data_IF_981492474385
#
_entry.id   IF_981492474385
#
_cell.length_a   1.000
_cell.length_b   1.000
_cell.length_c   1.000
_cell.angle_alpha   90.00
_cell.angle_beta   90.00
_cell.angle_gamma   90.00
#
_symmetry.space_group_name_H-M   'P 1'
#
loop_
_entity.id
_entity.type
_entity.pdbx_description
1 polymer ?
#
# COMPACT_ATOMS: atom_id res chain seq x y z
N UNK A 1 29.15 -14.15 -10.27
CA UNK A 1 28.90 -12.97 -10.94
C UNK A 1 28.54 -12.74 -12.30
N UNK A 2 27.82 -12.64 -13.04
CA UNK A 2 27.39 -12.65 -14.07
C UNK A 2 27.33 -11.37 -14.55
N UNK A 3 27.69 -11.10 -16.30
CA UNK A 3 27.52 -10.19 -16.90
C UNK A 3 26.34 -10.60 -18.07
N UNK A 4 25.63 -9.08 -18.86
CA UNK A 4 24.95 -9.37 -20.18
C UNK A 4 24.72 -8.61 -21.00
N UNK A 5 24.54 -8.49 -22.12
CA UNK A 5 23.92 -7.25 -23.15
C UNK A 5 25.15 -7.56 -24.21
N UNK A 6 25.74 -8.76 -23.79
CA UNK A 6 27.01 -8.69 -25.04
C UNK A 6 26.50 -9.33 -26.28
N UNK A 7 26.20 -8.78 -27.28
CA UNK A 7 25.34 -9.06 -28.48
C UNK A 7 26.69 -8.51 -30.15
N UNK A 8 26.27 -9.42 -31.08
CA UNK A 8 26.74 -8.88 -32.55
C UNK A 8 26.56 -7.62 -32.51
N UNK A 9 24.99 -6.91 -32.43
CA UNK A 9 25.13 -5.49 -32.60
C UNK A 9 24.83 -4.63 -31.44
N UNK A 10 25.73 -5.04 -30.65
CA UNK A 10 26.13 -4.43 -29.21
C UNK A 10 28.02 -4.59 -28.43
N UNK A 11 28.37 -4.86 -29.42
CA UNK A 11 29.89 -5.37 -28.87
C UNK A 11 30.53 -4.32 -27.93
N UNK A 12 30.14 -3.47 -27.20
CA UNK A 12 30.29 -2.54 -26.16
C UNK A 12 29.63 -3.26 -24.99
N UNK A 13 28.73 -4.46 -25.36
CA UNK A 13 27.66 -5.16 -24.06
C UNK A 13 28.85 -5.63 -22.82
N UNK A 14 28.37 -5.58 -21.90
CA UNK A 14 29.47 -6.35 -20.76
C UNK A 14 28.67 -5.70 -19.77
N UNK A 15 27.37 -5.63 -19.23
CA UNK A 15 26.99 -4.91 -17.64
C UNK A 15 26.48 -5.77 -17.04
N UNK A 16 27.26 -5.85 -16.07
CA UNK A 16 27.27 -6.61 -14.96
C UNK A 16 25.43 -7.10 -14.02
N UNK A 17 25.59 -8.36 -14.13
CA UNK A 17 24.56 -8.16 -13.27
C UNK A 17 24.35 -7.68 -11.76
N UNK A 18 22.97 -7.38 -11.61
CA UNK A 18 23.11 -6.61 -10.43
C UNK A 18 21.75 -7.15 -9.11
N UNK A 19 22.08 -8.58 -9.57
CA UNK A 19 20.90 -9.84 -8.71
C UNK A 19 20.81 -9.32 -7.27
N UNK A 20 19.65 -9.28 -6.74
CA UNK A 20 19.61 -9.01 -5.07
C UNK A 20 19.97 -10.58 -4.62
N UNK A 21 20.79 -10.34 -3.26
CA UNK A 21 20.97 -11.60 -3.01
C UNK A 21 20.40 -12.19 -2.34
N UNK A 22 19.25 -11.17 -1.62
CA UNK A 22 18.27 -11.83 -0.76
C UNK A 22 16.92 -12.51 -1.75
N UNK A 23 16.33 -12.05 -3.10
CA UNK A 23 15.37 -11.53 -4.01
C UNK A 23 15.92 -12.61 -4.99
N UNK A 24 16.92 -12.91 -5.39
CA UNK A 24 17.21 -14.46 -6.35
C UNK A 24 18.01 -15.07 -5.97
N UNK A 25 17.94 -16.21 -6.68
CA UNK A 25 18.07 -17.51 -6.30
C UNK A 25 19.84 -17.79 -7.10
N UNK A 26 20.32 -16.36 -7.57
CA UNK A 26 21.55 -16.74 -7.95
C UNK A 26 22.04 -15.11 -8.13
N UNK A 27 23.85 -14.84 -9.00
CA UNK A 27 24.06 -13.69 -8.63
C UNK A 27 24.47 -14.02 -10.35
N UNK A 28 23.92 -14.69 -11.23
CA UNK A 28 24.26 -14.94 -12.90
C UNK A 28 22.86 -14.62 -13.51
N UNK A 29 22.48 -13.85 -13.98
CA UNK A 29 21.54 -13.00 -14.78
C UNK A 29 21.17 -13.64 -16.36
N UNK A 30 20.57 -13.43 -16.88
CA UNK A 30 20.02 -14.25 -17.96
C UNK A 30 20.80 -13.20 -19.07
N UNK A 31 22.21 -13.85 -20.08
CA UNK A 31 22.63 -13.42 -20.66
C UNK A 31 22.38 -11.74 -21.67
N UNK A 32 21.19 -12.50 -22.43
CA UNK A 32 20.27 -11.26 -23.33
C UNK A 32 20.00 -9.93 -22.81
N UNK A 33 19.46 -10.16 -21.71
CA UNK A 33 18.25 -9.47 -20.94
C UNK A 33 18.80 -8.72 -19.92
N UNK A 34 19.79 -9.64 -19.34
CA UNK A 34 19.76 -9.20 -18.31
C UNK A 34 18.69 -9.94 -16.52
N UNK A 35 17.67 -10.54 -17.03
CA UNK A 35 16.89 -11.15 -15.88
C UNK A 35 17.55 -11.63 -14.89
N UNK A 36 17.39 -11.08 -13.57
CA UNK A 36 17.97 -12.23 -12.50
C UNK A 36 16.86 -13.39 -12.27
N UNK A 37 17.41 -14.62 -11.68
CA UNK A 37 16.17 -15.52 -11.43
C UNK A 37 15.87 -15.10 -10.04
N UNK A 38 14.36 -14.48 -10.07
CA UNK A 38 13.93 -14.13 -8.74
C UNK A 38 13.35 -15.47 -7.97
N UNK A 39 13.32 -15.20 -6.58
CA UNK A 39 12.91 -16.42 -5.94
C UNK A 39 11.13 -15.99 -5.93
N UNK A 40 10.43 -16.92 -5.43
CA UNK A 40 8.66 -16.73 -5.44
C UNK A 40 8.41 -15.77 -4.70
N UNK A 41 7.45 -14.86 -5.82
CA UNK A 41 6.88 -13.73 -4.91
C UNK A 41 7.63 -12.48 -5.75
N UNK A 42 8.84 -12.48 -6.09
CA UNK A 42 9.84 -11.18 -6.44
C UNK A 42 9.46 -10.82 -7.70
N UNK A 43 9.76 -9.92 -8.67
CA UNK A 43 10.09 -9.55 -9.82
C UNK A 43 11.03 -8.40 -9.85
N UNK A 44 11.13 -7.76 -11.54
CA UNK A 44 12.10 -6.96 -11.68
C UNK A 44 12.96 -7.13 -11.96
N UNK A 45 14.17 -6.75 -12.85
CA UNK A 45 15.33 -7.04 -13.54
C UNK A 45 16.46 -7.69 -12.26
N UNK A 46 16.41 -6.69 -11.48
CA UNK A 46 17.05 -7.44 -9.74
C UNK A 46 16.06 -7.82 -8.56
N UNK A 47 15.24 -8.48 -9.32
CA UNK A 47 14.45 -9.71 -8.05
C UNK A 47 14.21 -7.83 -6.73
N UNK A 48 14.10 -7.36 -6.65
CA UNK A 48 13.86 -5.94 -5.43
C UNK A 48 12.77 -6.14 -5.18
N UNK A 49 11.19 -5.95 -6.14
CA UNK A 49 10.15 -5.47 -5.97
C UNK A 49 9.46 -7.03 -6.28
N UNK A 50 7.67 -6.94 -5.14
CA UNK A 50 6.96 -7.82 -5.04
C UNK A 50 6.29 -7.72 -6.59
N UNK A 51 6.21 -9.63 -6.82
CA UNK A 51 5.40 -9.70 -7.63
C UNK A 51 3.74 -9.09 -7.25
N UNK A 52 3.07 -8.94 -8.70
CA UNK A 52 1.63 -8.56 -8.37
C UNK A 52 0.78 -9.60 -7.33
N UNK A 53 0.10 -8.41 -6.23
CA UNK A 53 -0.59 -9.27 -5.15
C UNK A 53 -0.01 -9.49 -4.13
N UNK A 54 1.60 -9.51 -3.86
CA UNK A 54 2.29 -9.29 -2.94
C UNK A 54 3.04 -8.24 -2.51
N UNK A 55 3.60 -7.59 -1.47
CA UNK A 55 4.14 -6.46 -0.57
C UNK A 55 5.16 -6.86 0.26
N UNK A 56 5.77 -5.65 1.29
CA UNK A 56 6.95 -5.97 2.09
C UNK A 56 8.11 -6.75 1.72
N UNK A 57 9.05 -6.06 -0.07
CA UNK A 57 9.75 -6.87 0.05
C UNK A 57 10.97 -7.02 0.97
N UNK A 58 10.98 -6.02 1.85
CA UNK A 58 12.14 -5.89 3.53
C UNK A 58 11.60 -6.77 4.36
N UNK A 59 10.64 -7.53 3.89
CA UNK A 59 10.46 -8.77 5.41
C UNK A 59 11.68 -10.03 4.70
N UNK A 60 11.77 -10.18 6.12
CA UNK A 60 12.82 -11.28 6.45
C UNK A 60 12.77 -12.47 5.80
N UNK A 61 11.05 -12.61 5.55
CA UNK A 61 10.61 -13.99 4.64
C UNK A 61 10.32 -13.62 3.67
N UNK A 62 10.53 -12.98 2.86
CA UNK A 62 10.09 -12.54 1.34
C UNK A 62 8.71 -11.76 1.45
N UNK A 63 8.28 -11.24 0.34
CA UNK A 63 7.60 -10.94 0.09
C UNK A 63 5.55 -11.61 0.63
N UNK A 64 5.26 -10.63 1.26
CA UNK A 64 3.70 -11.43 1.82
C UNK A 64 2.78 -10.82 0.81
N UNK A 65 1.78 -11.98 0.88
CA UNK A 65 0.25 -11.51 -0.46
C UNK A 65 -0.42 -10.34 0.41
N UNK A 66 -0.81 -9.93 -0.18
CA UNK A 66 -2.02 -8.55 -0.12
C UNK A 66 -2.84 -9.08 0.54
N UNK A 67 -3.74 -9.81 0.27
CA UNK A 67 -5.03 -10.56 0.30
C UNK A 67 -5.74 -9.27 0.71
N UNK A 68 -6.57 -8.87 -0.55
CA UNK A 68 -7.53 -8.23 -0.67
C UNK A 68 -8.05 -8.82 -0.87
N UNK A 69 -9.45 -8.29 -0.04
CA UNK A 69 -11.00 -8.77 -0.78
C UNK A 69 -11.58 -8.72 -1.79
N UNK A 70 -11.51 -9.54 -2.67
CA UNK A 70 -12.01 -9.60 -4.29
C UNK A 70 -13.33 -8.92 -4.36
N UNK A 71 -14.29 -8.91 -3.48
CA UNK A 71 -15.48 -8.32 -3.36
C UNK A 71 -15.19 -6.73 -3.57
N UNK A 72 -15.00 -6.43 -2.09
CA UNK A 72 -14.72 -5.56 -1.37
C UNK A 72 -13.80 -4.54 -2.03
N UNK A 73 -13.07 -5.09 -2.79
CA UNK A 73 -11.60 -4.00 -3.41
C UNK A 73 -11.77 -3.89 -4.68
N UNK A 74 -11.36 -2.78 -5.35
CA UNK A 74 -10.72 -2.95 -6.87
C UNK A 74 -9.91 -3.51 -7.65
N UNK A 75 -9.29 -4.11 -6.56
CA UNK A 75 -8.45 -5.54 -7.19
C UNK A 75 -7.83 -6.05 -5.94
N UNK A 76 -6.64 -7.17 -6.61
CA UNK A 76 -5.87 -7.59 -6.07
C UNK A 76 -4.91 -7.53 -5.36
N UNK A 77 -4.22 -6.18 -6.41
CA UNK A 77 -2.91 -5.31 -5.90
C UNK A 77 -3.16 -4.47 -4.83
N UNK A 78 -1.78 -4.16 -3.50
CA UNK A 78 -1.98 -3.22 -3.05
C UNK A 78 -0.59 -2.98 -2.83
N UNK A 79 -0.54 -1.63 -2.01
CA UNK A 79 0.79 -0.70 -2.04
C UNK A 79 2.09 -1.70 -1.79
N UNK A 80 2.82 -1.28 -2.35
CA UNK A 80 4.26 -2.52 -1.89
C UNK A 80 4.52 -2.35 -0.39
N UNK A 81 4.61 -1.14 -0.01
CA UNK A 81 5.15 -1.13 1.69
C UNK A 81 4.69 -1.27 2.42
N UNK A 82 3.10 -0.74 2.51
CA UNK A 82 2.34 -0.97 3.34
C UNK A 82 1.06 -1.74 2.83
N UNK A 83 1.44 -2.52 1.97
CA UNK A 83 -0.09 -3.92 1.55
C UNK A 83 -1.00 -3.14 1.55
N UNK A 84 -1.47 -1.70 1.47
CA UNK A 84 -2.47 -1.31 1.48
C UNK A 84 -4.10 -1.85 0.15
N UNK A 85 -4.90 -2.41 0.41
CA UNK A 85 -5.73 -2.47 -1.25
C UNK A 85 -6.59 -1.24 -0.86
N UNK A 86 -6.56 -1.01 -2.95
CA UNK A 86 -7.93 0.00 -3.07
C UNK A 86 -9.61 -0.62 -2.88
N UNK A 87 -9.67 0.01 -1.36
CA UNK A 87 -10.64 -0.68 -1.08
C UNK A 87 -12.19 0.47 -1.99
N UNK A 88 -13.08 -0.31 -1.97
CA UNK A 88 -14.35 0.20 -2.27
C UNK A 88 -14.63 0.99 -1.49
N UNK A 89 -16.21 2.04 -2.37
CA UNK A 89 -16.64 2.70 -0.83
C UNK A 89 -17.59 1.90 -0.13
N UNK A 90 -17.63 2.47 1.25
CA UNK A 90 -18.22 1.36 2.49
C UNK A 90 -17.38 0.73 3.03
N UNK A 91 -15.52 0.17 2.75
CA UNK A 91 -14.95 -0.52 2.95
C UNK A 91 -13.50 0.20 3.44
N UNK A 92 -12.98 -0.30 4.27
CA UNK A 92 -11.56 -0.08 4.67
C UNK A 92 -10.88 -1.08 5.53
N UNK A 93 -9.97 -1.02 6.11
CA UNK A 93 -8.53 -1.54 6.56
C UNK A 93 -7.76 -1.90 5.66
N UNK A 94 -6.47 -2.72 5.86
CA UNK A 94 -5.62 -2.89 4.89
C UNK A 94 -6.43 -3.75 3.87
N UNK A 95 -6.58 -4.94 4.32
CA UNK A 95 -7.59 -5.98 2.97
C UNK A 95 -9.21 -5.58 2.64
N UNK A 96 -9.54 -4.32 2.80
CA UNK A 96 -11.06 -3.88 2.70
C UNK A 96 -12.01 -4.72 3.22
N UNK A 97 -11.57 -5.68 4.56
CA UNK A 97 -12.49 -6.50 5.44
C UNK A 97 -13.12 -5.96 6.43
N UNK A 98 -12.51 -5.01 6.70
CA UNK A 98 -12.91 -3.87 7.86
C UNK A 98 -13.99 -2.65 7.40
N UNK A 99 -14.35 -1.88 8.71
CA UNK A 99 -14.93 -0.68 8.26
C UNK A 99 -14.22 0.34 7.95
N UNK A 100 -14.64 1.46 6.65
CA UNK A 100 -13.74 2.53 6.63
C UNK A 100 -12.96 3.50 8.61
N UNK A 101 -11.67 4.09 7.77
CA UNK A 101 -11.44 4.96 9.06
C UNK A 101 -12.32 5.58 9.99
N UNK A 102 -12.46 5.43 10.95
CA UNK A 102 -13.25 6.59 11.97
C UNK A 102 -14.43 5.73 12.15
N UNK A 103 -14.99 4.54 11.42
CA UNK A 103 -16.20 4.03 11.47
C UNK A 103 -15.71 2.53 12.24
N UNK A 104 -16.97 1.87 12.70
CA UNK A 104 -16.94 0.84 13.61
C UNK A 104 -18.20 0.24 12.75
N UNK A 105 -18.40 -1.46 13.52
CA UNK A 105 -19.46 -2.19 12.93
C UNK A 105 -18.92 -3.34 11.98
N UNK A 106 -19.98 -4.37 11.49
CA UNK A 106 -19.89 -5.06 10.84
C UNK A 106 -19.52 -4.75 9.18
N UNK A 107 -18.50 -5.05 8.54
CA UNK A 107 -18.43 -4.22 7.05
C UNK A 107 -19.57 -4.71 6.45
N UNK A 108 -20.41 -6.25 6.72
CA UNK A 108 -21.25 -6.63 5.57
C UNK A 108 -22.65 -6.09 6.12
N UNK A 109 -22.96 -5.56 7.34
CA UNK A 109 -24.21 -5.24 7.52
C UNK A 109 -24.44 -3.41 7.62
N UNK A 110 -23.26 -3.31 7.89
CA UNK A 110 -23.37 -1.49 7.55
C UNK A 110 -22.38 -0.95 8.78
N UNK A 111 -21.69 0.50 8.43
CA UNK A 111 -20.35 1.03 9.32
C UNK A 111 -21.16 1.65 10.34
N UNK A 112 -21.16 2.66 11.33
CA UNK A 112 -21.26 3.32 11.98
C UNK A 112 -20.28 4.51 12.21
N UNK A 113 -20.34 5.51 12.75
CA UNK A 113 -19.47 6.42 12.97
C UNK A 113 -18.80 6.17 14.45
N UNK A 114 -17.61 5.80 14.11
CA UNK A 114 -16.86 6.72 15.67
C UNK A 114 -16.85 7.89 16.41
N UNK A 115 -17.23 7.52 17.69
CA UNK A 115 -17.58 9.49 18.20
C UNK A 115 -16.22 9.75 18.38
N UNK A 116 -15.85 11.15 18.74
CA UNK A 116 -16.56 12.17 18.09
C UNK A 116 -17.16 12.29 16.46
N UNK A 117 -17.97 12.29 15.95
CA UNK A 117 -19.02 12.51 15.05
C UNK A 117 -18.56 13.41 14.30
N UNK A 118 -17.63 14.23 14.50
CA UNK A 118 -17.26 15.07 13.58
C UNK A 118 -16.06 14.28 12.23
N UNK A 119 -15.50 13.01 12.82
CA UNK A 119 -15.18 12.33 11.65
C UNK A 119 -15.54 11.99 10.46
N UNK A 120 -16.93 11.83 10.96
CA UNK A 120 -18.04 11.24 9.52
C UNK A 120 -18.99 12.22 8.72
N UNK A 121 -19.24 12.81 8.70
CA UNK A 121 -19.78 14.01 8.13
C UNK A 121 -19.30 14.50 6.81
N UNK A 122 -19.28 14.25 5.56
CA UNK A 122 -18.82 14.46 4.33
C UNK A 122 -19.32 16.17 4.11
N UNK A 123 -20.14 17.13 5.32
CA UNK A 123 -20.69 17.67 4.80
C UNK A 123 -20.96 18.96 5.71
N UNK A 124 -20.65 18.81 7.33
CA UNK A 124 -20.28 19.84 8.26
C UNK A 124 -20.05 20.87 8.17
N UNK A 125 -19.30 21.52 7.03
CA UNK A 125 -18.37 22.89 7.12
C UNK A 125 -19.63 23.81 6.81
N UNK A 126 -20.97 23.25 6.35
CA UNK A 126 -22.10 24.69 6.42
C UNK A 126 -22.75 24.54 7.75
N UNK A 127 -23.27 23.45 8.34
CA UNK A 127 -23.77 23.46 9.73
C UNK A 127 -22.73 24.03 10.82
N UNK A 128 -21.80 23.18 11.40
CA UNK A 128 -21.09 23.66 12.44
C UNK A 128 -20.23 25.56 12.00
N UNK A 129 -20.45 25.90 10.92
CA UNK A 129 -20.18 27.17 11.12
C UNK A 129 -21.00 28.32 11.47
N UNK A 130 -22.01 28.04 11.96
CA UNK A 130 -23.23 28.61 12.62
C UNK A 130 -22.81 28.11 14.16
N UNK A 131 -22.38 26.79 14.46
CA UNK A 131 -22.87 26.43 15.78
C UNK A 131 -21.50 26.46 16.75
N UNK A 132 -20.41 26.67 15.86
CA UNK A 132 -18.87 26.88 16.60
C UNK A 132 -18.56 28.26 17.13
N UNK A 133 -19.20 29.16 16.11
CA UNK A 133 -19.24 30.80 15.97
C UNK A 133 -19.74 30.42 18.07
N UNK A 134 -21.39 30.39 17.95
CA UNK A 134 -21.27 30.19 19.39
C UNK A 134 -21.09 29.68 20.70
N UNK A 135 -20.21 28.63 20.53
CA UNK A 135 -19.57 28.05 21.25
C UNK A 135 -18.58 28.60 22.01
N UNK A 136 -17.53 29.40 20.97
CA UNK A 136 -16.20 29.64 21.12
C UNK A 136 -15.87 31.17 22.02
N UNK A 137 -17.67 31.87 21.59
CA UNK A 137 -17.36 33.25 22.63
C UNK A 137 -18.01 32.66 24.16
N UNK A 138 -18.11 31.69 24.81
CA UNK A 138 -18.39 31.14 26.01
C UNK A 138 -17.07 30.38 26.86
N UNK A 139 -15.93 29.71 25.84
CA UNK A 139 -14.93 29.63 26.57
C UNK A 139 -13.88 30.88 26.76
N UNK A 140 -13.90 32.06 26.01
CA UNK A 140 -13.10 33.17 26.50
C UNK A 140 -13.37 34.38 27.60
N UNK A 141 -14.57 34.07 28.29
CA UNK A 141 -14.84 34.78 29.03
C UNK A 141 -15.48 34.30 30.35
N UNK A 142 -14.61 33.01 31.07
CA UNK A 142 -15.09 32.62 31.85
C UNK A 142 -13.22 31.92 32.56
N UNK A 143 -12.18 32.75 32.20
CA UNK A 143 -11.36 33.32 33.72
C UNK A 143 -11.01 34.41 33.96
N UNK A 144 -11.66 35.25 34.85
CA UNK A 144 -11.35 35.90 35.80
C UNK A 144 -11.77 35.73 36.74
N UNK A 145 -11.36 34.88 37.86
CA UNK A 145 -10.92 35.02 39.13
C UNK A 145 -9.98 33.84 39.54
#
# INVERSE_FOLDING_TARGET
MGYYGLTASNPLGCNKCLCSAEGSLSNVCDPVSGQCPCRPHLQGLTCELCSHGYWNPSSPRGCEPCRCDPTNSHGDTCDQSTGQCQCRSGFGGRTCTECPDNTYGDPLIGCRCKCPVVFCHRNLQRLLNMLCSMLLTIQSNGQTK
#
